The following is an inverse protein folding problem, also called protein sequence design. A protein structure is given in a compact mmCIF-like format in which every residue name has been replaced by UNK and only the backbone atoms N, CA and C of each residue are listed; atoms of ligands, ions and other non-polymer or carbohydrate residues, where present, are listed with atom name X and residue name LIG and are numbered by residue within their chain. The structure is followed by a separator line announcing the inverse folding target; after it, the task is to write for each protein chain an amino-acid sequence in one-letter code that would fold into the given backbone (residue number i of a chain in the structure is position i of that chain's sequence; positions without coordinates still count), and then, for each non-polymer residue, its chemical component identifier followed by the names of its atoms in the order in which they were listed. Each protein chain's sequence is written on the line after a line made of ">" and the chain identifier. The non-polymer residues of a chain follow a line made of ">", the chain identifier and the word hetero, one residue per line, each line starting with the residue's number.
data_IF_888636426017
#
_entry.id   IF_888636426017
#
_cell.length_a   1.000
_cell.length_b   1.000
_cell.length_c   1.000
_cell.angle_alpha   90.00
_cell.angle_beta   90.00
_cell.angle_gamma   90.00
#
_symmetry.space_group_name_H-M   'P 1'
#
loop_
_entity.id
_entity.type
_entity.pdbx_description
1 polymer ?
#
# COMPACT_ATOMS: atom_id res chain seq x y z
N UNK A 1 14.87 58.27 -76.41
CA UNK A 1 14.38 56.82 -76.17
C UNK A 1 15.27 55.89 -75.58
N UNK A 2 16.79 56.01 -75.54
CA UNK A 2 17.29 54.78 -74.58
C UNK A 2 17.06 55.54 -73.23
N UNK A 3 16.92 56.57 -72.50
CA UNK A 3 17.38 56.70 -71.61
C UNK A 3 15.60 56.55 -70.64
N UNK A 4 14.19 56.39 -71.45
CA UNK A 4 12.91 56.16 -70.73
C UNK A 4 13.03 54.72 -70.69
N UNK A 5 13.80 53.93 -71.61
CA UNK A 5 13.87 52.37 -71.93
C UNK A 5 15.07 52.18 -70.29
N UNK A 6 15.67 52.76 -69.70
CA UNK A 6 16.54 52.67 -68.49
C UNK A 6 15.76 53.00 -67.92
N UNK A 7 15.11 53.74 -67.55
CA UNK A 7 14.20 54.17 -66.27
C UNK A 7 12.88 53.62 -66.03
N UNK A 8 12.32 52.74 -66.87
CA UNK A 8 11.39 51.81 -66.72
C UNK A 8 11.57 50.67 -66.88
N UNK A 9 13.23 50.36 -66.21
CA UNK A 9 14.28 48.73 -66.04
C UNK A 9 14.20 49.04 -64.66
N UNK A 10 14.75 50.35 -64.35
CA UNK A 10 15.07 50.79 -63.01
C UNK A 10 14.03 50.79 -62.46
N UNK A 11 12.79 51.12 -62.16
CA UNK A 11 11.74 50.99 -61.38
C UNK A 11 11.79 49.74 -60.89
N UNK A 12 10.68 48.50 -61.79
CA UNK A 12 10.71 47.21 -60.91
C UNK A 12 11.43 46.47 -60.68
N UNK A 13 12.97 46.70 -60.97
CA UNK A 13 14.40 46.37 -60.06
C UNK A 13 14.65 46.72 -58.49
N UNK A 14 14.13 47.72 -58.80
CA UNK A 14 14.26 48.71 -57.50
C UNK A 14 12.79 47.90 -56.46
N UNK A 15 11.85 48.19 -57.23
CA UNK A 15 10.53 47.58 -56.34
C UNK A 15 10.65 45.75 -55.84
N UNK A 16 11.05 45.69 -56.68
CA UNK A 16 11.75 43.90 -56.72
C UNK A 16 12.49 43.58 -55.72
N UNK A 17 13.54 44.65 -55.12
CA UNK A 17 14.66 44.77 -54.33
C UNK A 17 14.07 45.07 -53.06
N UNK A 18 13.17 46.16 -52.79
CA UNK A 18 12.45 46.52 -52.05
C UNK A 18 11.35 45.47 -51.12
N UNK A 19 10.42 45.07 -52.20
CA UNK A 19 9.11 43.94 -51.48
C UNK A 19 10.49 42.35 -51.04
N UNK A 20 11.29 42.12 -51.44
CA UNK A 20 11.92 41.16 -50.83
C UNK A 20 12.84 41.11 -49.53
N UNK A 21 12.94 42.83 -49.46
CA UNK A 21 13.85 42.95 -48.00
C UNK A 21 12.85 43.19 -47.17
N UNK A 22 11.65 43.66 -47.75
CA UNK A 22 10.28 43.95 -46.19
C UNK A 22 9.69 42.65 -46.35
N UNK A 23 10.25 41.50 -46.68
CA UNK A 23 9.75 39.97 -46.43
C UNK A 23 10.67 39.34 -45.67
N UNK A 24 11.76 40.09 -45.76
CA UNK A 24 12.87 39.40 -44.83
C UNK A 24 13.00 39.74 -43.40
N UNK A 25 12.13 40.96 -43.07
CA UNK A 25 12.04 41.95 -42.09
C UNK A 25 11.01 41.70 -41.29
N UNK A 26 10.07 41.01 -41.83
CA UNK A 26 8.71 40.38 -40.88
C UNK A 26 8.43 38.74 -40.95
N UNK A 27 9.80 38.16 -41.33
CA UNK A 27 9.96 36.73 -40.57
C UNK A 27 10.50 36.25 -39.21
N UNK A 28 10.02 36.24 -38.01
CA UNK A 28 10.54 35.92 -36.74
C UNK A 28 10.28 34.81 -37.03
N UNK A 29 10.83 33.71 -36.61
CA UNK A 29 10.45 32.43 -36.46
C UNK A 29 11.36 31.76 -34.71
N UNK A 30 10.16 31.91 -34.04
CA UNK A 30 10.46 31.12 -32.81
C UNK A 30 10.21 29.59 -32.50
N UNK A 31 11.27 28.54 -32.20
CA UNK A 31 11.25 27.41 -32.28
C UNK A 31 11.41 26.76 -30.76
N UNK A 32 10.30 26.40 -29.28
CA UNK A 32 10.79 25.99 -28.45
C UNK A 32 11.08 24.59 -28.98
N UNK A 33 12.43 24.61 -28.59
CA UNK A 33 13.17 23.04 -28.96
C UNK A 33 13.26 22.76 -27.47
N UNK A 34 13.17 21.40 -27.06
CA UNK A 34 13.87 20.28 -25.92
C UNK A 34 12.83 19.92 -24.77
N UNK A 35 11.31 19.75 -25.92
CA UNK A 35 10.68 19.70 -25.26
C UNK A 35 10.30 18.39 -24.63
N UNK A 36 10.44 18.14 -23.33
CA UNK A 36 10.66 16.47 -23.08
C UNK A 36 9.46 16.26 -22.03
N UNK A 37 8.77 15.35 -22.33
CA UNK A 37 7.42 14.52 -21.33
C UNK A 37 7.60 13.61 -20.99
N UNK A 38 7.79 13.17 -19.59
CA UNK A 38 8.49 12.14 -18.59
C UNK A 38 6.91 11.49 -17.73
N UNK A 39 7.15 10.39 -18.52
CA UNK A 39 5.86 9.27 -17.14
C UNK A 39 6.36 9.37 -16.10
N UNK A 40 5.32 9.30 -14.86
CA UNK A 40 5.31 9.24 -13.76
C UNK A 40 5.90 7.88 -13.32
N UNK A 41 5.72 7.34 -12.43
CA UNK A 41 5.85 6.18 -11.52
C UNK A 41 5.02 6.04 -10.19
N UNK A 42 4.58 4.49 -10.29
CA UNK A 42 4.13 4.17 -9.28
C UNK A 42 5.25 3.05 -8.24
N UNK A 43 5.45 3.01 -7.45
CA UNK A 43 6.58 1.93 -6.70
C UNK A 43 6.79 1.96 -4.97
N UNK A 44 5.74 0.64 -5.18
CA UNK A 44 5.60 0.46 -3.31
C UNK A 44 6.20 -0.30 -2.69
N UNK A 45 6.86 0.23 -1.61
CA UNK A 45 7.76 -0.72 -1.25
C UNK A 45 6.96 -1.41 0.64
N UNK A 46 7.24 -1.95 1.19
CA UNK A 46 6.87 -2.69 2.26
C UNK A 46 7.56 -3.47 2.49
N UNK A 47 7.93 -3.41 4.17
CA UNK A 47 9.40 -3.87 5.03
C UNK A 47 10.53 -2.94 4.31
N UNK A 48 11.06 -4.59 4.02
CA UNK A 48 12.97 -3.43 4.18
C UNK A 48 13.25 -4.23 2.63
N UNK A 49 12.62 -4.74 1.78
CA UNK A 49 12.99 -5.18 0.22
C UNK A 49 11.96 -4.78 -0.48
N UNK A 50 12.47 -4.76 -1.54
CA UNK A 50 11.41 -4.47 -3.56
C UNK A 50 11.53 -5.38 -3.76
N UNK A 51 10.85 -6.49 -4.37
CA UNK A 51 9.69 -6.90 -3.62
C UNK A 51 9.70 -7.13 -2.27
N UNK A 52 8.68 -7.15 -1.83
CA UNK A 52 8.79 -7.53 -0.17
C UNK A 52 8.63 -8.95 0.03
N UNK A 53 9.93 -8.77 0.84
CA UNK A 53 10.03 -10.68 1.43
C UNK A 53 9.59 -11.10 2.61
N UNK A 54 9.80 -9.80 3.39
CA UNK A 54 9.05 -10.08 4.89
C UNK A 54 7.95 -10.95 5.38
N UNK A 55 8.11 -11.95 6.35
CA UNK A 55 6.70 -12.25 6.81
C UNK A 55 6.73 -12.48 8.58
N UNK A 56 5.59 -12.64 8.67
CA UNK A 56 5.07 -13.14 10.51
C UNK A 56 5.87 -14.77 10.59
N UNK A 57 6.06 -15.32 11.22
CA UNK A 57 6.17 -16.29 12.01
C UNK A 57 6.47 -16.28 13.37
N UNK A 58 5.09 -16.79 13.95
CA UNK A 58 5.07 -16.97 15.46
C UNK A 58 5.26 -18.31 15.72
N UNK A 59 5.80 -18.74 16.66
CA UNK A 59 5.64 -20.13 17.03
C UNK A 59 5.69 -20.44 18.72
N UNK A 60 5.04 -21.28 19.51
CA UNK A 60 4.86 -21.82 20.67
C UNK A 60 4.42 -20.73 21.42
N UNK A 61 2.95 -19.96 19.83
CA UNK A 61 2.03 -19.44 21.27
C UNK A 61 1.20 -20.54 22.21
N UNK A 62 0.86 -19.65 23.22
CA UNK A 62 0.12 -19.96 24.10
C UNK A 62 -1.20 -19.38 24.73
N UNK A 63 -2.32 -19.78 25.13
CA UNK A 63 -3.36 -18.81 26.16
C UNK A 63 -2.37 -17.77 26.42
N UNK A 64 -2.82 -16.46 26.71
CA UNK A 64 -2.46 -15.69 27.25
C UNK A 64 -1.34 -14.82 26.74
N UNK A 65 -0.89 -15.21 25.83
CA UNK A 65 0.05 -14.29 25.05
C UNK A 65 -0.92 -13.24 23.99
N UNK A 66 -0.46 -11.63 23.72
CA UNK A 66 -0.33 -11.21 23.54
C UNK A 66 1.12 -9.99 23.24
N UNK A 67 1.00 -9.57 21.90
CA UNK A 67 2.45 -9.27 21.43
C UNK A 67 2.26 -8.51 19.92
N UNK A 68 2.77 -7.17 19.32
CA UNK A 68 3.36 -6.92 18.38
C UNK A 68 3.91 -8.16 17.49
N UNK A 69 3.20 -8.63 16.47
CA UNK A 69 3.34 -10.18 15.91
C UNK A 69 4.78 -9.27 14.36
N UNK A 70 4.20 -8.24 13.91
CA UNK A 70 4.72 -8.03 12.73
C UNK A 70 4.82 -5.76 12.88
N UNK A 71 6.05 -5.19 12.16
CA UNK A 71 6.24 -3.94 12.01
C UNK A 71 6.38 -3.62 10.37
N UNK A 72 6.20 -3.23 9.49
CA UNK A 72 6.59 -3.20 8.72
C UNK A 72 5.91 -1.48 8.09
N UNK A 73 7.46 -0.76 7.69
CA UNK A 73 7.41 0.40 6.76
C UNK A 73 6.77 0.43 5.45
N UNK A 74 5.79 0.60 5.09
CA UNK A 74 4.68 0.87 3.80
C UNK A 74 5.21 2.24 3.14
N UNK A 75 5.64 2.57 2.04
CA UNK A 75 6.42 3.69 1.28
C UNK A 75 6.16 3.77 -0.23
N UNK A 76 5.59 5.07 -0.57
CA UNK A 76 5.54 5.12 -2.55
C UNK A 76 7.09 5.72 -2.84
N UNK A 77 7.72 4.88 -3.45
CA UNK A 77 9.25 5.53 -3.85
C UNK A 77 8.92 5.68 -5.68
N UNK A 78 7.95 5.92 -6.09
CA UNK A 78 6.99 6.34 -6.80
C UNK A 78 7.28 7.91 -7.26
N UNK A 79 7.09 8.57 -7.97
CA UNK A 79 6.85 10.16 -8.70
C UNK A 79 5.78 10.30 -8.48
N UNK A 80 4.29 9.41 -8.70
CA UNK A 80 3.63 9.82 -8.24
C UNK A 80 2.35 9.27 -7.23
N UNK A 81 1.67 10.22 -7.07
CA UNK A 81 0.64 9.93 -5.45
C UNK A 81 -0.14 8.26 -6.14
N UNK A 82 -0.46 7.49 -5.01
CA UNK A 82 -1.49 6.76 -5.31
C UNK A 82 -2.12 6.30 -3.86
N UNK A 83 -3.46 5.65 -3.91
CA UNK A 83 -4.38 5.06 -3.26
C UNK A 83 -4.01 3.38 -2.78
N UNK A 84 -3.55 3.48 -1.21
CA UNK A 84 -3.21 1.97 -0.91
C UNK A 84 -4.38 1.16 -0.57
N UNK A 85 -4.52 -0.18 -1.40
CA UNK A 85 -5.45 -1.36 -0.50
C UNK A 85 -4.34 -2.22 0.25
N UNK A 86 -5.55 -2.74 0.75
CA UNK A 86 -4.49 -3.66 1.76
C UNK A 86 -5.43 -5.02 1.82
N UNK A 87 -5.10 -6.17 1.66
CA UNK A 87 -6.00 -7.69 1.46
C UNK A 87 -5.32 -8.44 2.16
N UNK A 88 -6.10 -9.12 3.64
CA UNK A 88 -5.94 -10.30 4.14
C UNK A 88 -6.45 -11.18 3.56
N UNK A 89 -5.74 -12.10 2.71
CA UNK A 89 -6.22 -13.84 1.71
C UNK A 89 -7.06 -14.64 3.10
N UNK A 90 -7.29 -15.56 2.17
CA UNK A 90 -7.99 -16.97 2.97
C UNK A 90 -6.92 -17.28 3.86
N UNK A 91 -7.99 -17.70 5.00
CA UNK A 91 -6.91 -18.75 6.05
C UNK A 91 -6.84 -19.94 5.74
N UNK A 92 -5.85 -20.49 5.89
CA UNK A 92 -5.69 -22.16 6.36
C UNK A 92 -5.62 -22.66 7.39
N UNK A 93 -6.20 -23.12 8.15
CA UNK A 93 -6.11 -23.91 9.45
C UNK A 93 -5.55 -24.95 9.09
N UNK A 94 -4.29 -25.63 9.92
CA UNK A 94 -3.70 -26.87 9.94
C UNK A 94 -3.71 -27.63 10.76
N UNK A 95 -4.64 -28.57 10.68
CA UNK A 95 -4.03 -29.92 11.87
C UNK A 95 -3.04 -30.30 11.65
N UNK A 96 -2.09 -30.31 12.54
CA UNK A 96 -0.33 -30.98 12.34
C UNK A 96 -0.60 -32.29 12.61
N UNK A 97 -1.16 -32.38 13.79
CA UNK A 97 -1.83 -33.79 14.55
C UNK A 97 -2.38 -33.40 15.71
N UNK A 98 -3.08 -34.39 16.07
CA UNK A 98 -4.04 -34.15 17.40
C UNK A 98 -3.31 -34.98 18.88
N UNK A 99 -2.82 -34.25 19.43
CA UNK A 99 -1.97 -34.36 20.54
C UNK A 99 -2.90 -34.77 21.16
N UNK A 100 -2.42 -35.48 22.46
CA UNK A 100 -3.27 -36.07 23.71
C UNK A 100 -4.34 -35.00 24.65
N UNK A 101 -3.62 -34.02 24.92
CA UNK A 101 -4.33 -32.70 25.36
C UNK A 101 -6.09 -32.14 24.27
N UNK A 102 -5.48 -32.17 23.31
CA UNK A 102 -6.77 -31.80 22.60
C UNK A 102 -7.68 -33.31 22.34
N UNK A 103 -7.06 -34.28 22.11
CA UNK A 103 -8.10 -35.39 22.12
C UNK A 103 -8.56 -35.43 23.64
N UNK A 104 -8.06 -35.06 24.77
CA UNK A 104 -8.90 -35.12 25.83
C UNK A 104 -9.89 -33.54 26.42
N UNK A 105 -9.38 -32.80 25.34
CA UNK A 105 -10.43 -31.60 25.02
C UNK A 105 -11.38 -31.40 24.02
N UNK A 106 -11.32 -32.66 23.49
CA UNK A 106 -12.48 -33.37 22.83
C UNK A 106 -12.31 -32.81 20.98
N UNK A 107 -11.10 -32.77 20.64
CA UNK A 107 -10.73 -32.25 19.37
C UNK A 107 -10.73 -33.80 19.19
N UNK A 108 -11.60 -34.07 17.82
CA UNK A 108 -11.38 -35.60 16.76
C UNK A 108 -11.38 -34.93 15.38
N UNK A 109 -11.42 -34.01 14.94
CA UNK A 109 -11.34 -33.36 13.30
C UNK A 109 -10.12 -33.31 12.96
N UNK A 110 -10.01 -33.67 11.91
CA UNK A 110 -8.81 -33.87 10.95
C UNK A 110 -9.21 -33.79 9.59
N UNK A 111 -9.30 -32.86 8.54
CA UNK A 111 -7.58 -31.95 8.53
C UNK A 111 -8.28 -30.73 8.37
N UNK A 112 -8.63 -29.91 9.88
CA UNK A 112 -8.84 -28.85 10.08
C UNK A 112 -8.62 -28.18 11.76
N UNK A 113 -7.26 -27.46 11.61
CA UNK A 113 -7.05 -27.00 12.90
C UNK A 113 -8.15 -26.06 13.65
N UNK A 114 -7.81 -25.83 14.87
CA UNK A 114 -8.81 -24.89 16.00
C UNK A 114 -8.11 -23.24 15.76
N UNK A 115 -7.11 -23.30 15.35
CA UNK A 115 -6.19 -21.94 15.99
C UNK A 115 -6.98 -20.25 15.64
N UNK A 116 -7.28 -20.55 13.86
CA UNK A 116 -7.60 -19.54 13.82
C UNK A 116 -9.12 -18.71 13.90
N UNK A 117 -9.89 -20.14 15.22
CA UNK A 117 -11.13 -19.54 15.63
C UNK A 117 -10.79 -19.10 17.11
N UNK A 118 -9.79 -19.15 17.66
CA UNK A 118 -9.21 -18.46 19.08
C UNK A 118 -8.27 -17.39 18.97
N UNK A 119 -7.64 -17.77 17.97
CA UNK A 119 -6.36 -15.98 18.10
C UNK A 119 -7.02 -15.43 17.51
N UNK A 120 -7.10 -14.25 17.94
CA UNK A 120 -7.12 -12.69 17.44
C UNK A 120 -6.33 -11.81 16.66
N UNK A 121 -6.57 -11.14 15.81
CA UNK A 121 -5.66 -10.50 15.19
C UNK A 121 -6.15 -8.95 15.20
N UNK A 122 -4.92 -7.76 15.16
CA UNK A 122 -5.58 -6.42 14.92
C UNK A 122 -4.30 -6.19 13.36
N UNK A 123 -4.96 -5.03 12.55
CA UNK A 123 -3.93 -4.99 11.59
C UNK A 123 -4.31 -3.39 11.84
N UNK A 124 -3.46 -2.52 11.80
CA UNK A 124 -3.38 -1.07 12.17
C UNK A 124 -2.23 -0.58 11.33
N UNK A 125 -2.53 1.03 10.76
CA UNK A 125 -1.37 1.74 10.96
C UNK A 125 -0.95 2.56 11.55
N UNK A 126 0.35 2.56 11.99
CA UNK A 126 0.58 3.36 13.36
C UNK A 126 1.46 4.65 12.09
N UNK A 127 0.81 5.81 11.64
CA UNK A 127 0.95 7.11 10.55
C UNK A 127 2.50 7.60 11.12
N UNK A 128 2.25 8.02 12.51
CA UNK A 128 3.37 8.51 12.90
C UNK A 128 4.25 7.58 13.33
N UNK A 129 4.29 6.41 13.37
CA UNK A 129 5.75 5.39 13.33
C UNK A 129 6.15 5.64 14.74
N UNK A 130 5.28 5.99 15.80
CA UNK A 130 5.59 6.30 17.40
C UNK A 130 5.31 4.94 17.87
N UNK A 131 5.22 3.38 17.59
CA UNK A 131 4.58 2.60 17.91
C UNK A 131 3.53 2.59 19.00
N UNK A 132 2.86 3.63 18.93
CA UNK A 132 2.02 3.70 20.11
C UNK A 132 0.65 4.08 19.91
N UNK A 133 -0.37 4.16 19.95
CA UNK A 133 -2.24 4.23 19.51
C UNK A 133 -2.32 6.09 20.05
N UNK A 134 -2.21 6.60 18.92
CA UNK A 134 -2.31 8.08 18.65
C UNK A 134 -2.79 8.71 17.15
N UNK A 135 -2.89 10.01 17.26
CA UNK A 135 -3.29 11.10 16.66
C UNK A 135 -3.26 10.62 14.98
N UNK A 136 -4.00 10.18 13.82
CA UNK A 136 -3.67 10.03 12.51
C UNK A 136 -3.20 8.25 12.29
N UNK A 137 -3.64 7.74 13.26
CA UNK A 137 -3.64 5.93 13.36
C UNK A 137 -5.17 5.44 13.14
N UNK A 138 -4.89 4.81 12.19
CA UNK A 138 -6.60 3.43 12.09
C UNK A 138 -6.50 1.84 12.16
N UNK A 139 -7.20 1.30 12.46
CA UNK A 139 -7.46 -0.24 12.46
C UNK A 139 -8.44 -0.60 11.24
N UNK A 140 -8.10 -1.72 10.73
CA UNK A 140 -8.63 -2.27 9.70
C UNK A 140 -9.74 -3.93 10.59
N UNK A 141 -10.71 -3.52 10.19
CA UNK A 141 -11.99 -4.69 10.46
C UNK A 141 -12.02 -5.59 9.59
N UNK A 142 -12.42 -7.06 10.41
CA UNK A 142 -13.03 -8.07 9.07
C UNK A 142 -13.97 -7.72 8.21
N UNK A 143 -15.19 -7.04 8.76
CA UNK A 143 -15.89 -6.43 7.94
C UNK A 143 -16.38 -5.67 7.22
N UNK A 144 -14.76 -4.89 7.08
CA UNK A 144 -14.57 -3.97 6.03
C UNK A 144 -14.12 -2.43 6.78
N UNK A 145 -14.54 -2.34 7.84
CA UNK A 145 -14.71 -1.35 8.47
C UNK A 145 -13.20 -0.33 8.97
N UNK A 146 -12.75 0.64 8.08
CA UNK A 146 -11.66 1.49 8.84
C UNK A 146 -11.88 2.43 10.22
N UNK A 147 -11.15 2.81 11.27
CA UNK A 147 -11.49 2.93 12.62
C UNK A 147 -10.46 3.93 12.66
N UNK A 148 -10.26 5.48 12.65
CA UNK A 148 -9.62 5.92 12.80
C UNK A 148 -9.41 6.71 14.32
N UNK A 149 -8.42 6.72 14.74
CA UNK A 149 -8.11 6.81 16.35
C UNK A 149 -8.63 8.47 16.90
N UNK A 150 -9.38 8.22 17.67
CA UNK A 150 -10.17 8.74 18.57
C UNK A 150 -10.16 9.46 19.96
N UNK A 151 -8.82 8.56 21.10
CA UNK A 151 -8.31 8.60 22.06
C UNK A 151 -7.82 7.29 22.78
N UNK A 152 -6.90 7.57 23.56
CA UNK A 152 -6.42 6.75 23.90
C UNK A 152 -4.68 6.47 23.32
N UNK A 153 -4.08 5.89 24.23
CA UNK A 153 -2.44 5.67 23.77
C UNK A 153 -2.55 4.08 23.37
N UNK A 154 -3.00 3.08 23.33
CA UNK A 154 -3.06 1.57 23.48
C UNK A 154 -4.19 1.34 22.62
N UNK A 155 -3.93 0.53 21.79
CA UNK A 155 -4.89 -0.32 20.46
C UNK A 155 -6.02 -1.09 21.14
N UNK A 156 -7.05 -0.36 20.88
CA UNK A 156 -8.21 -0.81 21.87
C UNK A 156 -8.75 -2.10 21.67
N UNK A 157 -9.35 -2.96 22.54
CA UNK A 157 -9.49 -4.39 22.21
C UNK A 157 -10.48 -4.64 20.88
N UNK A 158 -11.32 -4.03 20.78
CA UNK A 158 -12.15 -3.79 19.39
C UNK A 158 -11.43 -3.33 17.83
N UNK A 159 -10.30 -3.51 18.00
CA UNK A 159 -9.64 -3.86 16.91
C UNK A 159 -9.07 -5.14 16.49
N UNK A 160 -9.01 -5.84 17.55
CA UNK A 160 -8.85 -7.43 17.37
C UNK A 160 -10.36 -7.76 16.69
N UNK A 161 -10.07 -8.84 15.68
CA UNK A 161 -10.79 -9.85 15.44
C UNK A 161 -10.16 -11.49 15.44
N UNK A 162 -10.88 -12.24 15.31
CA UNK A 162 -10.85 -13.99 15.05
C UNK A 162 -10.27 -13.66 13.90
N UNK A 163 -9.01 -14.34 14.07
CA UNK A 163 -8.25 -14.83 12.41
C UNK A 163 -9.15 -15.47 11.29
N UNK A 164 -10.07 -16.49 12.03
CA UNK A 164 -10.97 -16.75 10.70
C UNK A 164 -12.41 -15.61 10.04
N UNK A 165 -12.47 -14.78 10.93
CA UNK A 165 -13.33 -13.85 10.42
C UNK A 165 -12.87 -13.20 8.96
N UNK A 166 -11.69 -13.39 8.79
CA UNK A 166 -10.89 -13.42 6.96
C UNK A 166 -11.25 -13.92 6.17
N UNK A 167 -11.37 -13.92 4.86
CA UNK A 167 -10.91 -12.98 4.01
C UNK A 167 -11.31 -11.23 4.05
N UNK A 168 -10.43 -10.41 3.92
CA UNK A 168 -11.00 -9.04 3.64
C UNK A 168 -10.57 -8.11 3.09
N UNK A 169 -10.65 -7.39 1.86
CA UNK A 169 -9.89 -6.23 1.46
C UNK A 169 -10.39 -4.67 1.52
N UNK A 170 -9.42 -3.97 1.46
CA UNK A 170 -9.74 -3.03 2.18
C UNK A 170 -9.40 -1.60 1.09
N UNK A 171 -10.22 -1.55 0.23
CA UNK A 171 -9.41 -0.48 -0.71
C UNK A 171 -9.78 1.05 -0.32
N UNK A 172 -8.60 1.66 -0.85
CA UNK A 172 -8.57 3.19 -0.70
C UNK A 172 -8.27 3.44 0.72
N UNK A 173 -7.44 2.74 1.31
CA UNK A 173 -7.67 3.11 2.71
C UNK A 173 -6.88 4.24 2.98
N UNK A 174 -5.67 4.76 2.23
CA UNK A 174 -4.46 5.96 2.59
C UNK A 174 -4.59 6.52 1.06
N UNK A 175 -4.69 7.82 0.96
CA UNK A 175 -3.58 8.50 -0.13
C UNK A 175 -2.45 8.43 0.21
N UNK A 176 -1.06 8.18 -0.34
CA UNK A 176 0.05 7.59 -0.29
C UNK A 176 0.79 8.68 -1.23
N UNK A 177 1.62 9.84 -0.79
CA UNK A 177 1.86 10.81 -1.72
C UNK A 177 3.35 10.00 -2.28
N UNK A 178 3.49 10.87 -3.76
CA UNK A 178 5.15 10.42 -4.58
C UNK A 178 5.99 11.01 -3.38
N UNK A 179 6.92 9.73 -3.26
CA UNK A 179 8.06 9.31 -2.42
C UNK A 179 7.82 10.02 -1.28
N UNK A 180 7.09 9.47 -0.44
CA UNK A 180 6.48 9.68 1.12
C UNK A 180 6.09 7.94 1.68
N UNK A 181 6.28 7.90 3.26
CA UNK A 181 5.82 7.39 4.03
C UNK A 181 4.59 7.36 3.91
N UNK A 182 3.58 5.88 4.08
CA UNK A 182 2.49 5.69 4.99
C UNK A 182 1.94 5.44 6.16
N UNK A 183 3.67 4.85 6.75
CA UNK A 183 3.48 4.68 8.27
C UNK A 183 4.16 3.70 8.26
N UNK A 184 3.60 3.02 9.53
CA UNK A 184 4.07 1.43 9.55
C UNK A 184 3.14 0.67 10.14
N UNK A 185 2.55 -0.31 8.53
CA UNK A 185 1.89 -1.32 9.09
C UNK A 185 2.15 -2.26 10.29
N UNK A 186 1.23 -2.45 11.39
CA UNK A 186 1.40 -3.28 12.14
C UNK A 186 0.63 -4.42 12.27
N UNK A 187 0.89 -6.02 12.88
CA UNK A 187 0.09 -6.92 13.24
C UNK A 187 0.38 -7.42 14.30
N UNK A 188 -0.21 -7.39 15.11
CA UNK A 188 -0.75 -7.83 16.62
C UNK A 188 -1.43 -8.62 17.16
N UNK A 189 -1.43 -9.65 17.59
CA UNK A 189 -2.28 -10.79 17.80
C UNK A 189 -2.41 -10.72 19.75
N UNK A 190 -3.24 -11.45 19.86
CA UNK A 190 -3.87 -11.97 21.13
C UNK A 190 -4.36 -13.10 21.34
N UNK A 191 -4.22 -13.71 21.70
CA UNK A 191 -4.67 -14.80 22.37
C UNK A 191 -5.26 -15.64 23.59
N UNK A 192 -6.75 -15.01 23.45
CA UNK A 192 -7.44 -15.12 25.52
C UNK A 192 -7.35 -16.77 25.79
N UNK A 193 -6.98 -16.33 26.71
CA UNK A 193 -7.17 -17.42 27.35
C UNK A 193 -8.79 -17.82 28.00
N UNK A 194 -8.81 -19.23 27.26
CA UNK A 194 -10.68 -19.46 27.78
C UNK A 194 -10.29 -20.68 28.43
N UNK A 195 -9.25 -20.88 29.68
CA UNK A 195 -9.48 -22.43 29.95
C UNK A 195 -9.29 -23.63 29.12
N UNK A 196 -9.49 -24.77 29.59
CA UNK A 196 -9.43 -25.92 29.42
C UNK A 196 -10.02 -26.30 27.73
N UNK A 197 -10.73 -25.18 27.03
CA UNK A 197 -11.30 -25.26 25.81
C UNK A 197 -9.97 -24.35 24.86
N UNK A 198 -8.86 -24.50 25.28
CA UNK A 198 -8.03 -23.98 24.20
C UNK A 198 -6.95 -24.96 24.35
N UNK A 199 -7.02 -26.28 24.21
CA UNK A 199 -6.30 -27.37 24.41
C UNK A 199 -6.58 -27.71 22.96
N UNK A 200 -7.81 -27.69 22.42
CA UNK A 200 -8.47 -28.08 20.76
C UNK A 200 -7.26 -27.60 20.03
N UNK A 201 -6.55 -26.53 20.24
CA UNK A 201 -5.49 -25.81 19.34
C UNK A 201 -4.12 -26.22 19.54
N UNK A 202 -3.86 -26.76 20.29
CA UNK A 202 -2.48 -27.63 20.26
C UNK A 202 -1.95 -28.06 19.33
N UNK A 203 -0.63 -27.53 18.97
CA UNK A 203 0.34 -28.19 17.99
C UNK A 203 -0.16 -27.58 16.44
N UNK A 204 -1.65 -27.00 16.29
CA UNK A 204 -2.00 -26.15 15.30
C UNK A 204 -1.27 -24.96 14.85
N UNK A 205 -1.42 -24.49 13.41
CA UNK A 205 -0.76 -23.67 12.82
C UNK A 205 -2.46 -23.18 11.94
N UNK A 206 -2.07 -22.13 11.92
CA UNK A 206 -3.00 -20.81 10.81
C UNK A 206 -1.81 -20.19 9.91
N UNK A 207 -2.44 -19.52 8.90
CA UNK A 207 -1.59 -19.31 7.92
C UNK A 207 -2.39 -18.21 6.29
N UNK A 208 -1.99 -17.20 6.67
CA UNK A 208 -2.67 -16.51 5.41
C UNK A 208 -1.64 -15.07 5.21
N UNK A 209 -1.91 -14.65 3.57
CA UNK A 209 -1.24 -13.84 3.30
C UNK A 209 -1.65 -12.04 3.11
N UNK A 210 -0.68 -11.18 3.13
CA UNK A 210 -1.46 -9.68 3.41
C UNK A 210 -0.68 -9.24 1.97
N UNK A 211 -1.39 -8.83 1.22
CA UNK A 211 -1.02 -7.99 0.09
C UNK A 211 -1.60 -6.58 -0.03
N UNK A 212 -0.56 -5.86 -0.58
CA UNK A 212 -0.33 -4.63 -0.61
C UNK A 212 -0.45 -3.98 -1.69
N UNK A 213 -1.38 -2.98 -2.63
CA UNK A 213 -1.62 -2.39 -3.86
C UNK A 213 -1.61 -1.15 -3.41
N UNK A 214 -1.09 -0.69 -4.16
CA UNK A 214 -0.84 1.27 -4.56
C UNK A 214 -1.57 0.99 -6.19
N UNK A 215 -2.66 1.79 -6.39
CA UNK A 215 -3.74 2.28 -7.43
C UNK A 215 -3.08 3.94 -7.76
N UNK A 216 -3.29 4.39 -8.50
CA UNK A 216 -3.35 5.95 -9.22
C UNK A 216 -4.78 6.21 -9.36
#
# INVERSE_FOLDING_TARGET
>A
MKKILISLMIIPLVLALMGAGVYALFSDTEAATGNTFTAGTLNLQVGSADPCTDKVTLSNIKPSDANTAATWLVKNLGSLAGSLDITVGAITNNENSITEPEAAAGDVTTPGGELGGLLKVAFWMDADKSGTWTSGDYYLKSDGTKVVWASGSTLPAAAYDLVNSYPHTWSGVQAVAATTDAGNFRVEYDFPDSGAGDNVAQGDSCVFDITFVLNQ
#
